data_IF_443171113249
#
_entry.id   IF_443171113249
#
_cell.length_a   1.000
_cell.length_b   1.000
_cell.length_c   1.000
_cell.angle_alpha   90.00
_cell.angle_beta   90.00
_cell.angle_gamma   90.00
#
_symmetry.space_group_name_H-M   'P 1'
#
loop_
_entity.id
_entity.type
_entity.pdbx_description
1 polymer ?
#
# COMPACT_ATOMS: atom_id res chain seq x y z
N UNK A 1 0.48 -7.04 -23.47
CA UNK A 1 1.26 -6.13 -23.12
C UNK A 1 1.22 -6.86 -20.99
N UNK A 2 2.68 -6.92 -20.22
CA UNK A 2 2.43 -7.08 -19.28
C UNK A 2 1.23 -5.93 -18.63
N UNK A 3 1.13 -6.19 -16.87
CA UNK A 3 0.03 -5.71 -16.54
C UNK A 3 1.01 -4.33 -15.53
N UNK A 4 0.98 -3.15 -16.13
CA UNK A 4 1.85 -1.84 -15.25
C UNK A 4 1.33 -1.75 -13.88
N UNK A 5 2.50 -1.94 -12.80
CA UNK A 5 1.81 -1.91 -10.93
C UNK A 5 2.63 -1.18 -10.43
N UNK A 6 2.24 0.01 -9.73
CA UNK A 6 2.80 0.64 -8.85
C UNK A 6 2.77 0.33 -7.51
N UNK A 7 4.09 0.38 -7.01
CA UNK A 7 4.28 -0.01 -5.54
C UNK A 7 5.09 0.91 -4.86
N UNK A 8 3.77 1.58 -4.61
CA UNK A 8 4.66 2.68 -3.56
C UNK A 8 4.43 3.17 -1.98
N UNK A 9 5.58 3.48 -1.65
CA UNK A 9 6.02 3.66 -0.04
C UNK A 9 5.43 5.20 -0.10
N UNK A 10 4.69 4.72 1.10
CA UNK A 10 4.36 6.42 1.43
C UNK A 10 4.83 6.17 3.32
N UNK A 11 4.78 7.71 4.07
CA UNK A 11 5.36 7.01 5.23
C UNK A 11 6.33 8.79 5.52
N UNK A 12 6.58 9.01 7.05
CA UNK A 12 7.37 10.03 7.35
C UNK A 12 8.45 9.49 8.20
N UNK A 13 9.49 9.03 7.70
CA UNK A 13 10.64 8.63 8.30
C UNK A 13 11.34 8.99 9.63
N UNK A 14 11.03 10.27 9.79
CA UNK A 14 11.33 11.09 11.08
C UNK A 14 9.99 11.01 12.00
N UNK A 15 8.62 10.57 12.17
CA UNK A 15 8.09 9.67 12.53
C UNK A 15 7.94 8.00 13.19
N UNK A 16 9.48 7.46 13.20
CA UNK A 16 9.17 6.02 13.43
C UNK A 16 8.21 5.56 12.97
N UNK A 17 7.54 4.33 13.28
CA UNK A 17 7.02 3.24 12.53
C UNK A 17 6.44 4.17 11.50
N UNK A 18 6.26 5.49 11.62
CA UNK A 18 5.78 5.85 10.04
C UNK A 18 6.77 5.64 8.98
N UNK A 19 7.89 5.18 9.23
CA UNK A 19 8.65 5.32 7.70
C UNK A 19 8.70 3.96 7.42
N UNK A 20 7.70 3.19 7.70
CA UNK A 20 7.38 1.89 7.59
C UNK A 20 7.24 1.23 5.96
N UNK A 21 6.38 2.32 5.33
CA UNK A 21 6.00 2.10 3.82
C UNK A 21 7.59 2.58 2.98
N UNK A 22 8.20 3.44 3.06
CA UNK A 22 9.49 4.39 2.53
C UNK A 22 10.58 3.15 3.11
N UNK A 23 10.92 2.22 3.77
CA UNK A 23 11.57 1.22 4.10
C UNK A 23 11.11 0.07 3.14
N UNK A 24 9.98 -0.32 3.28
CA UNK A 24 9.59 -1.42 2.09
C UNK A 24 10.09 -0.71 0.91
N UNK A 25 9.75 0.09 0.07
CA UNK A 25 10.02 0.31 -1.05
C UNK A 25 11.88 0.73 -1.15
N UNK A 26 12.31 0.92 -0.23
CA UNK A 26 14.03 0.97 -0.04
C UNK A 26 14.48 -0.21 -0.56
N UNK A 27 14.28 -1.38 0.39
CA UNK A 27 14.38 -2.98 0.75
C UNK A 27 13.98 -3.23 -0.71
N UNK A 28 12.33 -3.08 -1.68
CA UNK A 28 12.32 -3.19 -2.78
C UNK A 28 13.31 -2.80 -4.08
N UNK A 29 13.67 -1.65 -4.13
CA UNK A 29 14.58 -0.93 -4.98
C UNK A 29 15.53 -2.11 -4.77
N UNK A 30 16.45 -2.32 -3.77
CA UNK A 30 17.63 -3.21 -3.91
C UNK A 30 17.24 -4.83 -4.49
N UNK A 31 16.34 -4.61 -4.43
CA UNK A 31 15.95 -6.41 -4.76
C UNK A 31 16.00 -6.38 -6.23
N UNK A 32 16.83 -7.32 -6.46
CA UNK A 32 17.24 -8.10 -7.91
C UNK A 32 16.25 -8.95 -8.79
N UNK A 33 15.43 -8.64 -9.47
CA UNK A 33 14.35 -9.80 -10.04
C UNK A 33 12.83 -9.09 -9.66
N UNK A 34 12.42 -8.35 -9.57
CA UNK A 34 11.31 -7.75 -9.67
C UNK A 34 10.30 -8.18 -11.17
N UNK A 35 9.21 -8.44 -11.26
CA UNK A 35 8.62 -8.97 -12.30
C UNK A 35 8.23 -7.60 -13.75
N UNK A 36 8.58 -7.71 -14.65
CA UNK A 36 8.13 -7.29 -15.40
C UNK A 36 6.89 -6.60 -15.67
N UNK A 37 7.20 -4.89 -15.97
CA UNK A 37 6.00 -4.05 -15.72
C UNK A 37 5.50 -3.43 -14.25
N UNK A 38 6.57 -4.05 -12.99
CA UNK A 38 6.08 -3.32 -11.46
C UNK A 38 7.46 -2.61 -11.53
N UNK A 39 6.92 -0.82 -10.91
CA UNK A 39 7.39 0.20 -10.78
C UNK A 39 7.31 0.44 -8.78
N UNK A 40 8.65 0.54 -8.12
CA UNK A 40 8.53 0.60 -6.90
C UNK A 40 9.27 1.60 -7.03
N UNK A 41 8.34 2.88 -6.06
CA UNK A 41 8.63 4.43 -5.38
C UNK A 41 8.43 5.03 -4.33
N UNK A 42 9.42 5.64 -3.95
CA UNK A 42 9.54 5.95 -2.21
C UNK A 42 8.84 7.50 -2.82
N UNK A 43 7.56 7.55 -1.98
CA UNK A 43 6.86 8.72 -2.10
C UNK A 43 7.21 9.70 -0.63
N UNK A 44 7.20 9.17 0.23
CA UNK A 44 7.58 9.85 1.35
C UNK A 44 6.31 10.55 1.94
N UNK A 45 6.73 11.75 2.42
CA UNK A 45 5.19 12.38 2.49
C UNK A 45 4.64 13.52 1.16
N UNK A 46 5.42 12.68 0.09
CA UNK A 46 5.10 13.74 -1.28
C UNK A 46 3.84 13.45 -1.71
N UNK A 47 2.42 13.67 -1.01
CA UNK A 47 1.06 13.19 -1.14
C UNK A 47 0.74 14.03 -2.61
N UNK A 48 1.23 15.40 -3.19
CA UNK A 48 0.91 15.71 -4.21
C UNK A 48 1.72 14.91 -5.39
N UNK A 49 2.72 14.61 -5.37
CA UNK A 49 3.68 13.74 -6.03
C UNK A 49 2.95 12.48 -6.84
N UNK A 50 2.72 11.63 -5.48
CA UNK A 50 1.95 10.70 -5.58
C UNK A 50 0.44 10.77 -6.62
N UNK A 51 -0.30 11.78 -6.12
CA UNK A 51 -1.48 11.81 -6.78
C UNK A 51 -1.40 12.59 -8.21
N UNK A 52 -0.22 12.85 -9.01
CA UNK A 52 0.19 13.17 -10.18
C UNK A 52 0.81 11.68 -10.98
N UNK A 53 1.42 10.90 -10.16
CA UNK A 53 1.82 9.69 -10.73
C UNK A 53 0.75 8.70 -10.90
N UNK A 54 -0.31 8.41 -10.09
CA UNK A 54 -1.48 7.88 -10.38
C UNK A 54 -2.05 8.13 -11.62
N UNK A 55 -2.01 9.40 -12.17
CA UNK A 55 -2.38 9.74 -13.76
C UNK A 55 -1.86 9.08 -14.68
N UNK A 56 -0.58 8.04 -14.38
CA UNK A 56 -0.15 7.77 -15.15
C UNK A 56 0.03 6.58 -15.89
N UNK A 57 -1.69 6.04 -15.58
CA UNK A 57 -2.11 5.07 -16.48
C UNK A 57 -1.51 3.31 -16.03
N UNK A 58 -0.93 3.34 -14.78
CA UNK A 58 -1.04 2.06 -14.02
C UNK A 58 -2.35 1.02 -13.94
N UNK A 59 -2.11 -0.06 -14.20
CA UNK A 59 -3.90 -0.98 -14.27
C UNK A 59 -3.45 -1.32 -12.85
N UNK A 60 -2.90 -0.98 -11.92
CA UNK A 60 -3.08 -1.64 -10.43
C UNK A 60 -2.03 -0.82 -9.40
N UNK A 61 -2.30 -0.46 -8.28
CA UNK A 61 -1.77 0.43 -7.63
C UNK A 61 -1.22 -0.27 -6.32
N UNK A 62 -0.72 -0.88 -5.18
CA UNK A 62 -0.25 -0.87 -3.76
C UNK A 62 0.20 0.44 -3.46
N UNK A 63 -0.69 0.56 -2.07
CA UNK A 63 0.27 1.71 -1.50
C UNK A 63 0.70 0.97 0.11
N UNK A 64 1.96 1.05 0.38
CA UNK A 64 2.63 0.60 1.55
C UNK A 64 2.59 1.79 2.45
N UNK A 65 1.87 1.78 3.52
CA UNK A 65 2.22 2.83 4.36
C UNK A 65 1.71 2.48 5.81
N UNK A 66 1.90 2.33 6.92
CA UNK A 66 1.82 3.21 8.23
C UNK A 66 0.38 3.46 8.80
N UNK A 67 -0.27 2.83 9.06
CA UNK A 67 -1.47 2.86 9.53
C UNK A 67 -2.07 2.78 10.86
N UNK A 68 -2.60 3.51 11.87
CA UNK A 68 -3.79 3.11 13.11
C UNK A 68 -4.74 2.06 12.89
N UNK A 69 -4.21 0.78 13.70
CA UNK A 69 -5.39 -0.82 13.85
C UNK A 69 -5.31 -0.57 14.98
N UNK A 70 -6.67 -1.09 15.49
CA UNK A 70 -6.90 -1.75 16.83
C UNK A 70 -6.54 -3.45 16.63
N UNK A 71 -5.47 -3.44 16.47
CA UNK A 71 -4.28 -5.26 16.09
C UNK A 71 -3.21 -4.67 17.01
N UNK A 72 -2.25 -5.87 17.32
CA UNK A 72 -0.94 -5.59 17.58
C UNK A 72 -0.09 -5.07 16.70
N UNK A 73 0.79 -4.25 17.46
CA UNK A 73 2.07 -3.17 16.53
C UNK A 73 2.84 -4.51 15.52
N UNK A 74 2.78 -4.01 14.36
CA UNK A 74 3.53 -4.90 13.42
C UNK A 74 2.90 -6.07 12.77
N UNK A 75 1.49 -5.39 12.77
CA UNK A 75 0.19 -6.72 11.80
C UNK A 75 0.19 -5.78 10.42
N UNK A 76 0.34 -7.37 9.61
CA UNK A 76 0.04 -6.98 7.95
C UNK A 76 -1.40 -7.08 7.94
N UNK A 77 -2.09 -5.70 7.10
CA UNK A 77 -3.52 -5.76 6.46
C UNK A 77 -3.38 -5.38 5.39
N UNK A 78 -4.47 -6.33 4.54
CA UNK A 78 -4.52 -5.51 3.13
C UNK A 78 -5.35 -4.79 2.84
N UNK A 79 -5.94 -3.59 2.53
CA UNK A 79 -7.08 -2.79 2.31
C UNK A 79 -7.31 -2.24 1.18
N UNK A 80 -8.35 -2.98 0.70
CA UNK A 80 -9.08 -3.06 -0.38
C UNK A 80 -10.02 -1.47 -0.36
N UNK A 81 -9.97 -0.43 -1.19
CA UNK A 81 -10.22 0.70 -1.06
C UNK A 81 -11.77 0.46 -2.03
N UNK A 82 -13.11 0.57 -1.72
CA UNK A 82 -14.38 1.11 -2.29
C UNK A 82 -14.20 2.28 -2.90
N UNK A 83 -14.17 2.57 -4.14
CA UNK A 83 -14.12 3.86 -4.77
C UNK A 83 -15.97 4.10 -4.59
N UNK A 84 -17.28 3.64 -4.36
CA UNK A 84 -18.02 3.48 -4.08
C UNK A 84 -18.12 4.78 -2.81
N UNK A 85 -17.68 4.50 -2.04
CA UNK A 85 -17.87 5.10 -0.77
C UNK A 85 -16.37 6.57 -0.71
N UNK A 86 -15.95 7.06 -1.65
CA UNK A 86 -14.94 7.94 -1.97
C UNK A 86 -15.71 8.85 -2.01
N UNK A 87 -16.53 9.51 -1.10
CA UNK A 87 -17.26 11.05 -0.70
C UNK A 87 -15.86 12.03 -0.68
N UNK A 88 -15.87 13.46 -0.50
CA UNK A 88 -14.65 14.35 -0.33
C UNK A 88 -14.60 14.74 1.16
N UNK A 89 -15.04 13.27 2.00
CA UNK A 89 -13.82 13.46 3.02
C UNK A 89 -13.91 11.94 3.26
N UNK A 90 -12.89 11.60 2.78
CA UNK A 90 -12.48 10.22 2.84
C UNK A 90 -12.70 9.32 4.08
N UNK A 91 -13.48 8.44 4.31
CA UNK A 91 -14.15 7.71 5.39
C UNK A 91 -12.79 6.96 6.04
N UNK A 92 -12.48 6.49 6.90
CA UNK A 92 -11.46 5.33 7.70
C UNK A 92 -12.03 4.28 6.97
N UNK A 93 -11.14 3.59 6.44
CA UNK A 93 -10.58 2.27 5.79
C UNK A 93 -10.72 1.39 7.33
N UNK A 94 -11.42 0.65 7.28
CA UNK A 94 -11.45 -0.30 8.60
C UNK A 94 -10.74 -1.23 8.28
N UNK A 95 -9.84 -1.78 8.69
CA UNK A 95 -9.01 -3.22 8.34
C UNK A 95 -9.95 -4.43 8.23
N UNK A 96 -10.58 -4.34 7.24
CA UNK A 96 -11.59 -6.29 7.20
C UNK A 96 -10.68 -7.56 7.23
N UNK A 97 -10.17 -8.14 8.51
CA UNK A 97 -9.54 -8.83 8.70
C UNK A 97 -9.71 -9.78 7.83
N UNK A 98 -9.04 -10.35 6.92
CA UNK A 98 -8.66 -11.47 6.18
C UNK A 98 -8.86 -12.40 7.00
N UNK A 99 -10.24 -13.43 7.78
CA UNK A 99 -10.34 -14.48 8.41
C UNK A 99 -10.64 -15.34 7.30
N UNK A 100 -9.52 -16.01 6.82
CA UNK A 100 -9.88 -17.67 6.30
C UNK A 100 -10.49 -18.11 7.31
N UNK A 101 -12.03 -19.02 6.94
CA UNK A 101 -12.09 -19.62 7.57
C UNK A 101 -11.77 -21.31 7.61
N UNK A 102 -11.44 -21.90 8.14
CA UNK A 102 -10.98 -23.13 8.32
C UNK A 102 -11.91 -23.91 7.53
N UNK A 103 -11.80 -24.19 6.16
CA UNK A 103 -12.73 -25.88 5.65
C UNK A 103 -12.45 -26.97 7.00
N UNK A 104 -13.60 -27.01 7.43
CA UNK A 104 -14.05 -27.99 8.06
C UNK A 104 -14.36 -28.94 7.27
N UNK A 105 -13.21 -30.33 6.46
CA UNK A 105 -13.78 -31.34 5.78
C UNK A 105 -14.16 -32.05 7.09
N UNK A 106 -15.25 -32.72 7.38
CA UNK A 106 -15.41 -34.02 8.26
C UNK A 106 -16.81 -34.04 8.08
#
# INVERSE_FOLDING_TARGET
MSRKVLVAGVGNVFLGDDGFGVEVAGRLLSEAGLPDGVVVADFGIRGIHLAYELLAGYDEVILVDAVPMDEPPGTLAVLEPSLDEAGPRGRRVRAGGAHRRPRHDT
#
